data_IF_193686718598
#
_entry.id   IF_193686718598
#
_cell.length_a   1.000
_cell.length_b   1.000
_cell.length_c   1.000
_cell.angle_alpha   90.00
_cell.angle_beta   90.00
_cell.angle_gamma   90.00
#
_symmetry.space_group_name_H-M   'P 1'
#
loop_
_entity.id
_entity.type
_entity.pdbx_description
1 polymer ?
#
# COMPACT_ATOMS: atom_id res chain seq x y z
N UNK A 1 -7.70 18.55 -7.95
CA UNK A 1 -6.47 18.95 -7.75
C UNK A 1 -5.98 19.89 -8.97
N UNK A 2 -4.71 20.66 -8.91
CA UNK A 2 -4.25 21.42 -10.00
C UNK A 2 -3.27 20.32 -10.46
N UNK A 3 -2.71 20.96 -11.62
CA UNK A 3 -1.85 20.22 -11.84
C UNK A 3 -0.42 20.36 -11.32
N UNK A 4 -0.25 21.19 -11.11
CA UNK A 4 0.96 21.46 -10.44
C UNK A 4 1.12 21.10 -8.83
N UNK A 5 0.31 21.06 -8.28
CA UNK A 5 -0.02 20.21 -7.01
C UNK A 5 0.14 19.04 -7.19
N UNK A 6 -0.13 17.96 -7.86
CA UNK A 6 -0.18 17.02 -8.62
C UNK A 6 1.30 16.74 -8.70
N UNK A 7 1.93 17.32 -9.49
CA UNK A 7 3.42 16.73 -9.48
C UNK A 7 4.14 16.91 -8.44
N UNK A 8 4.09 18.13 -7.59
CA UNK A 8 4.53 18.21 -6.43
C UNK A 8 3.79 17.19 -5.28
N UNK A 9 2.83 16.47 -4.68
CA UNK A 9 2.70 15.51 -4.25
C UNK A 9 2.86 14.85 -3.09
N UNK A 10 4.28 14.53 -4.00
CA UNK A 10 4.87 13.54 -3.14
C UNK A 10 6.57 14.18 -2.54
N UNK A 11 6.86 15.77 -2.92
CA UNK A 11 7.63 16.45 -2.46
C UNK A 11 7.64 16.72 -0.65
N UNK A 12 8.65 15.98 -0.27
CA UNK A 12 9.09 16.68 0.89
C UNK A 12 10.02 17.47 1.59
N UNK A 13 9.54 18.20 2.68
CA UNK A 13 10.46 19.70 2.50
C UNK A 13 11.35 19.21 3.31
N UNK A 14 12.83 18.93 2.68
CA UNK A 14 13.96 18.52 3.27
C UNK A 14 15.11 19.73 3.46
N UNK A 15 15.82 19.95 4.42
CA UNK A 15 16.83 21.47 4.61
C UNK A 15 17.89 21.34 3.53
N UNK A 16 17.84 20.97 2.20
CA UNK A 16 18.65 21.05 1.11
C UNK A 16 18.18 22.27 0.22
N UNK A 17 16.64 22.14 0.23
CA UNK A 17 16.16 22.88 -0.87
C UNK A 17 15.67 21.57 -1.75
N UNK A 18 15.88 20.62 -2.12
CA UNK A 18 15.70 19.97 -3.34
C UNK A 18 14.51 19.83 -3.59
N UNK A 19 14.22 19.72 -5.14
CA UNK A 19 12.96 19.84 -5.68
C UNK A 19 12.58 18.45 -6.17
N UNK A 20 13.47 17.55 -5.72
CA UNK A 20 13.15 16.10 -5.75
C UNK A 20 13.54 15.16 -4.25
N UNK A 21 12.51 14.29 -4.22
CA UNK A 21 12.52 13.34 -2.62
C UNK A 21 13.97 13.07 -3.25
N UNK A 22 14.56 13.05 -1.85
CA UNK A 22 16.03 11.52 -1.82
C UNK A 22 15.99 10.29 -1.75
N UNK A 23 16.31 9.75 -2.52
CA UNK A 23 15.93 7.91 -1.80
C UNK A 23 17.39 7.63 -1.13
N UNK A 24 16.87 7.31 0.32
CA UNK A 24 17.39 6.18 1.16
C UNK A 24 17.65 5.00 0.61
N UNK A 25 18.89 5.06 0.94
CA UNK A 25 19.38 3.44 0.72
C UNK A 25 20.04 3.08 2.12
N UNK A 26 20.01 3.26 2.82
CA UNK A 26 20.50 3.09 4.20
C UNK A 26 19.10 1.77 4.65
N UNK A 27 20.06 0.87 5.22
CA UNK A 27 19.35 -0.53 5.66
C UNK A 27 18.87 -0.13 7.03
N UNK A 28 19.74 0.55 8.42
CA UNK A 28 19.33 0.90 9.26
C UNK A 28 19.43 2.65 9.69
N UNK A 29 18.93 2.78 10.52
CA UNK A 29 18.61 3.93 10.74
C UNK A 29 19.78 4.27 12.33
N UNK A 30 20.25 5.31 12.32
CA UNK A 30 20.36 5.66 14.21
C UNK A 30 19.50 6.18 15.04
N UNK A 31 19.57 5.46 16.13
CA UNK A 31 18.94 6.09 17.13
C UNK A 31 19.12 7.09 18.18
N UNK A 32 18.90 8.38 18.41
CA UNK A 32 19.43 9.46 19.71
C UNK A 32 19.58 9.22 20.34
N UNK A 33 19.11 7.98 21.01
CA UNK A 33 19.46 7.46 22.33
C UNK A 33 19.11 6.18 22.72
N UNK A 34 19.24 5.41 23.44
CA UNK A 34 18.80 3.89 23.78
C UNK A 34 17.25 4.09 24.37
N UNK A 35 16.44 3.14 23.80
CA UNK A 35 14.90 2.83 23.07
C UNK A 35 14.22 4.34 22.77
N UNK A 36 14.81 5.32 22.34
CA UNK A 36 14.05 6.55 20.99
C UNK A 36 14.36 6.00 19.19
N UNK A 37 13.90 6.16 18.72
CA UNK A 37 13.78 6.27 17.48
C UNK A 37 13.18 7.72 16.90
N UNK A 38 13.80 7.51 15.60
CA UNK A 38 13.80 8.92 14.38
C UNK A 38 12.25 8.61 13.97
N UNK A 39 11.83 7.29 14.75
CA UNK A 39 10.54 6.93 13.19
C UNK A 39 10.84 6.09 12.36
N UNK A 40 12.47 5.83 12.05
CA UNK A 40 12.94 5.20 11.23
C UNK A 40 13.99 4.04 11.99
N UNK A 41 14.13 2.82 11.82
CA UNK A 41 14.72 1.79 12.52
C UNK A 41 15.31 1.10 11.30
N UNK A 42 14.80 0.17 10.62
CA UNK A 42 15.12 -0.72 9.55
C UNK A 42 14.24 0.11 8.28
N UNK A 43 14.55 -0.93 7.37
CA UNK A 43 14.43 0.08 6.08
C UNK A 43 12.94 -1.15 5.48
N UNK A 44 13.18 -2.39 5.72
CA UNK A 44 12.06 -3.26 5.39
C UNK A 44 10.56 -3.06 6.43
N UNK A 45 10.79 -2.47 7.70
CA UNK A 45 9.63 -2.34 8.37
C UNK A 45 9.10 -0.46 8.21
N UNK A 46 10.19 0.40 7.64
CA UNK A 46 10.18 1.76 7.08
C UNK A 46 10.84 2.17 6.51
N UNK A 47 10.89 3.09 5.64
CA UNK A 47 11.84 3.81 4.95
C UNK A 47 11.44 4.75 4.53
N UNK A 48 11.91 6.53 4.61
CA UNK A 48 12.14 7.38 4.01
C UNK A 48 10.79 7.58 2.76
N UNK A 49 11.91 7.08 1.81
CA UNK A 49 11.56 7.40 0.18
C UNK A 49 10.42 6.65 0.09
N UNK A 50 9.80 5.09 0.92
CA UNK A 50 8.35 4.50 0.79
C UNK A 50 7.40 5.41 1.60
N UNK A 51 7.63 5.53 2.60
CA UNK A 51 7.04 6.95 3.25
C UNK A 51 6.34 8.09 2.71
N UNK A 52 7.02 8.66 1.97
CA UNK A 52 7.33 10.37 0.79
C UNK A 52 5.88 9.57 -0.39
N UNK A 53 6.41 7.93 -0.63
CA UNK A 53 5.23 7.90 -2.04
C UNK A 53 4.19 7.36 -1.37
N UNK A 54 3.73 6.95 -0.16
CA UNK A 54 2.57 6.41 0.49
C UNK A 54 1.94 7.54 0.76
N UNK A 55 2.60 8.25 0.97
CA UNK A 55 1.97 9.56 1.65
C UNK A 55 1.21 10.17 0.38
N UNK A 56 2.15 10.34 -0.67
CA UNK A 56 1.56 10.99 -2.16
C UNK A 56 0.13 10.04 -2.33
N UNK A 57 0.28 9.15 -2.15
CA UNK A 57 -1.04 8.26 -3.18
C UNK A 57 -2.08 8.12 -2.18
N UNK A 58 -1.87 8.36 -0.86
CA UNK A 58 -2.99 8.48 0.03
C UNK A 58 -3.74 9.49 -0.14
N UNK A 59 -3.08 11.01 -0.34
CA UNK A 59 -3.05 12.07 -1.02
C UNK A 59 -4.21 12.33 -2.15
N UNK A 60 -3.37 11.40 -2.95
CA UNK A 60 -4.08 11.43 -4.64
C UNK A 60 -5.39 11.03 -4.65
N UNK A 61 -5.14 9.42 -3.78
CA UNK A 61 -6.71 8.92 -3.57
C UNK A 61 -8.09 9.23 -2.53
N UNK A 62 -7.11 10.36 -1.93
CA UNK A 62 -7.73 10.89 -1.08
C UNK A 62 -8.19 10.01 0.30
N UNK A 63 -7.49 9.00 -0.06
CA UNK A 63 -7.28 8.04 1.91
C UNK A 63 -6.76 8.89 2.76
N UNK A 64 -6.89 8.09 4.11
CA UNK A 64 -6.27 8.42 5.10
C UNK A 64 -5.04 7.54 4.99
N UNK A 65 -4.25 6.72 4.36
CA UNK A 65 -3.08 5.76 3.86
C UNK A 65 -2.94 5.46 3.37
N UNK A 66 -1.78 5.04 2.70
CA UNK A 66 -1.75 3.83 1.77
C UNK A 66 -0.55 3.10 2.19
N UNK A 67 -0.69 1.81 1.56
CA UNK A 67 0.69 0.73 1.38
C UNK A 67 1.24 0.73 0.22
N UNK A 68 2.52 0.51 0.54
CA UNK A 68 3.06 0.12 -0.97
C UNK A 68 3.47 -0.89 -0.59
N UNK A 69 3.35 -1.87 -1.76
CA UNK A 69 3.79 -3.72 -1.80
C UNK A 69 4.55 -3.78 -3.28
N UNK A 70 5.03 -4.93 -3.19
CA UNK A 70 6.15 -5.35 -3.96
C UNK A 70 5.42 -5.93 -5.33
N UNK A 71 3.83 -5.97 -5.23
CA UNK A 71 3.43 -6.11 -6.89
C UNK A 71 1.87 -6.00 -6.96
N UNK A 72 0.99 -5.99 -7.64
CA UNK A 72 -0.24 -6.03 -7.00
C UNK A 72 -0.93 -7.26 -6.94
N UNK A 73 -0.41 -8.56 -7.09
CA UNK A 73 -0.91 -9.81 -6.30
C UNK A 73 -0.81 -9.24 -4.65
N UNK A 74 0.77 -8.68 -4.24
CA UNK A 74 0.44 -8.79 -2.67
C UNK A 74 -0.13 -7.55 -2.21
N UNK A 75 -0.56 -6.51 -2.98
CA UNK A 75 -1.68 -5.44 -2.54
C UNK A 75 -3.26 -6.08 -2.51
N UNK A 76 -3.37 -6.94 -3.23
CA UNK A 76 -4.73 -7.94 -3.05
C UNK A 76 -4.97 -8.78 -2.32
N UNK A 77 -3.56 -9.61 -2.14
CA UNK A 77 -3.42 -10.15 -0.41
C UNK A 77 -3.30 -9.72 0.66
N UNK A 78 -2.70 -8.02 0.57
CA UNK A 78 -3.20 -7.20 1.90
C UNK A 78 -4.42 -7.23 1.88
N UNK A 79 -5.21 -6.65 1.22
CA UNK A 79 -6.73 -7.29 1.53
C UNK A 79 -7.24 -7.87 2.14
N UNK A 80 -7.00 -9.00 1.48
CA UNK A 80 -7.80 -10.57 1.78
C UNK A 80 -7.36 -10.75 3.34
N UNK A 81 -5.98 -10.14 3.47
CA UNK A 81 -5.86 -10.80 5.00
C UNK A 81 -6.75 -9.68 6.06
N UNK A 82 -7.69 -8.52 6.05
CA UNK A 82 -8.66 -8.06 6.31
C UNK A 82 -9.69 -8.80 6.90
N UNK A 83 -10.27 -9.67 6.13
CA UNK A 83 -11.60 -11.03 6.17
C UNK A 83 -10.97 -11.97 7.20
N UNK A 84 -12.24 -12.57 8.10
CA UNK A 84 -12.14 -13.68 8.36
C UNK A 84 -13.15 -14.62 7.92
N UNK A 85 -12.78 -15.90 8.35
CA UNK A 85 -13.94 -17.09 7.85
C UNK A 85 -15.15 -16.62 7.73
N UNK A 86 -16.16 -17.28 6.66
CA UNK A 86 -17.52 -16.87 6.58
C UNK A 86 -18.00 -15.28 5.95
N UNK A 87 -16.79 -14.68 6.14
CA UNK A 87 -17.11 -13.38 5.17
C UNK A 87 -16.88 -13.39 4.01
N UNK A 88 -18.14 -12.41 3.31
CA UNK A 88 -18.76 -12.36 2.00
C UNK A 88 -18.16 -11.52 1.21
N UNK A 89 -17.18 -11.53 -0.13
CA UNK A 89 -17.07 -10.70 -0.75
C UNK A 89 -17.23 -10.72 -2.03
N UNK A 90 -18.29 -9.37 -2.62
CA UNK A 90 -18.54 -9.46 -3.78
C UNK A 90 -16.81 -8.76 -4.96
N UNK A 91 -17.04 -9.51 -5.64
CA UNK A 91 -15.70 -9.55 -6.78
C UNK A 91 -16.02 -9.43 -8.28
N UNK A 92 -15.56 -8.56 -9.08
CA UNK A 92 -15.85 -8.34 -10.56
C UNK A 92 -15.60 -10.29 -10.83
N UNK A 93 -16.88 -10.44 -11.65
CA UNK A 93 -16.05 -11.60 -12.71
C UNK A 93 -15.08 -11.48 -13.55
N UNK A 94 -14.88 -10.47 -14.02
CA UNK A 94 -14.07 -10.07 -15.04
C UNK A 94 -12.48 -9.42 -14.35
N UNK A 95 -12.19 -10.66 -14.08
CA UNK A 95 -10.58 -10.46 -13.04
C UNK A 95 -9.36 -11.19 -13.70
N UNK A 96 -8.18 -10.50 -13.28
CA UNK A 96 -6.86 -11.39 -13.73
C UNK A 96 -6.52 -12.97 -13.25
N UNK A 97 -6.22 -13.52 -14.07
CA UNK A 97 -6.94 -14.67 -13.75
C UNK A 97 -5.14 -15.73 -12.54
N UNK A 98 -4.51 -14.79 -12.30
CA UNK A 98 -4.09 -14.60 -10.68
C UNK A 98 -4.82 -14.39 -9.55
N UNK A 99 -5.55 -13.57 -9.82
CA UNK A 99 -6.29 -12.78 -8.67
C UNK A 99 -7.45 -14.24 -8.39
N UNK A 100 -8.27 -14.59 -9.60
CA UNK A 100 -9.17 -15.84 -9.18
C UNK A 100 -7.91 -17.28 -8.40
N UNK A 101 -7.50 -17.39 -8.72
CA UNK A 101 -6.88 -18.23 -8.38
C UNK A 101 -6.38 -17.89 -6.28
N UNK A 102 -5.56 -16.76 -6.33
CA UNK A 102 -6.06 -16.29 -4.84
C UNK A 102 -6.81 -16.49 -4.10
N UNK A 103 -7.91 -15.90 -5.23
CA UNK A 103 -9.50 -16.04 -4.67
C UNK A 103 -9.76 -17.34 -3.84
N UNK A 104 -9.61 -18.10 -4.85
CA UNK A 104 -9.80 -19.78 -4.62
C UNK A 104 -9.04 -20.14 -3.49
N UNK A 105 -7.76 -20.14 -3.61
CA UNK A 105 -6.78 -20.30 -2.09
C UNK A 105 -7.63 -19.94 -0.94
N UNK A 106 -8.00 -18.73 -0.45
CA UNK A 106 -8.40 -18.24 0.57
C UNK A 106 -9.40 -18.87 1.04
N UNK A 107 -10.69 -19.01 0.08
CA UNK A 107 -11.70 -19.84 -0.23
C UNK A 107 -11.23 -20.95 0.80
N UNK A 108 -10.66 -21.71 -0.08
CA UNK A 108 -10.54 -23.17 0.46
C UNK A 108 -9.60 -23.07 1.99
N UNK A 109 -8.66 -22.11 1.87
CA UNK A 109 -7.49 -22.34 3.24
C UNK A 109 -8.35 -21.80 4.47
N UNK A 110 -8.62 -20.31 4.23
CA UNK A 110 -9.35 -19.55 5.32
C UNK A 110 -11.21 -19.32 5.70
N UNK A 111 -11.55 -20.08 4.63
CA UNK A 111 -13.10 -20.25 5.07
C UNK A 111 -13.63 -18.73 4.34
N UNK A 112 -12.88 -18.12 3.67
CA UNK A 112 -13.21 -16.49 2.67
C UNK A 112 -14.66 -16.74 1.81
N UNK A 113 -15.16 -16.23 1.44
CA UNK A 113 -16.04 -16.43 0.09
C UNK A 113 -16.43 -15.26 -0.43
N UNK A 114 -15.74 -15.86 -1.80
CA UNK A 114 -15.86 -14.53 -3.09
C UNK A 114 -17.01 -14.92 -4.34
N UNK A 115 -17.91 -13.99 -4.32
CA UNK A 115 -19.26 -14.21 -4.75
C UNK A 115 -18.64 -13.30 -6.28
N UNK A 116 -18.85 -13.48 -7.25
CA UNK A 116 -18.32 -13.26 -8.74
C UNK A 116 -19.69 -12.39 -9.43
N UNK A 117 -19.72 -11.14 -9.48
CA UNK A 117 -20.85 -10.59 -10.15
C UNK A 117 -20.19 -9.71 -10.95
N UNK A 118 -21.03 -9.65 -12.15
CA UNK A 118 -21.38 -8.58 -13.23
C UNK A 118 -21.56 -6.96 -12.09
N UNK A 119 -20.98 -6.39 -12.41
CA UNK A 119 -21.30 -4.88 -12.00
C UNK A 119 -21.73 -3.58 -13.09
N UNK A 120 -21.56 -4.60 -14.49
CA UNK A 120 -22.53 -3.87 -15.63
C UNK A 120 -23.88 -4.16 -15.32
N UNK A 121 -23.95 -5.27 -14.83
CA UNK A 121 -25.42 -5.28 -14.42
C UNK A 121 -26.60 -5.21 -13.87
N UNK A 122 -26.95 -3.79 -13.61
CA UNK A 122 -27.69 -3.07 -13.07
C UNK A 122 -29.54 -2.96 -13.32
#
# INVERSE_FOLDING_TARGET
MKHTELAQISLTHDTTGAIANPIYLSTAYQHPTLGESTGYDYTRTKNPTRSAFETAFAKLERGTASFATASGMSAIQLICNLFKPNDEILVSFDLYGGTFRLFDYYEQQYGIHFKYVDFLDY
#
